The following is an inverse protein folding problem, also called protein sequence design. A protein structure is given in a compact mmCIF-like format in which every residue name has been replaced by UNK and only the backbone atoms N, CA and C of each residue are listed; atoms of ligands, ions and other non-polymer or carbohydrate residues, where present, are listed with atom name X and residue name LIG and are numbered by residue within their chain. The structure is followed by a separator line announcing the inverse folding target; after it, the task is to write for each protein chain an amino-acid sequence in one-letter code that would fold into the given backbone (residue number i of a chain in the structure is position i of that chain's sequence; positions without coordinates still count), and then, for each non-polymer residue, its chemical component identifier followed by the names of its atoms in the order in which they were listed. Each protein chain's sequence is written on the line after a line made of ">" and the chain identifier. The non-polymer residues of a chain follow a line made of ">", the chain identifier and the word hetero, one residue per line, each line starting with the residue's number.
data_IF_110252757306
#
_entry.id   IF_110252757306
#
_cell.length_a   1.000
_cell.length_b   1.000
_cell.length_c   1.000
_cell.angle_alpha   90.00
_cell.angle_beta   90.00
_cell.angle_gamma   90.00
#
_symmetry.space_group_name_H-M   'P 1'
#
loop_
_entity.id
_entity.type
_entity.pdbx_description
1 polymer ?
#
# COMPACT_ATOMS: atom_id res chain seq x y z
N UNK A 1 52.98 7.46 -34.46
CA UNK A 1 51.11 6.93 -34.48
C UNK A 1 50.76 6.98 -32.98
N UNK A 2 49.54 7.94 -32.90
CA UNK A 2 48.71 7.61 -31.83
C UNK A 2 47.46 6.82 -31.67
N UNK A 3 47.88 5.94 -30.89
CA UNK A 3 46.22 4.84 -30.60
C UNK A 3 45.18 5.54 -30.49
N UNK A 4 43.78 5.47 -30.98
CA UNK A 4 42.53 6.50 -31.29
C UNK A 4 42.16 5.94 -29.56
N UNK A 5 41.75 6.72 -28.92
CA UNK A 5 40.75 6.08 -27.64
C UNK A 5 39.21 5.53 -28.59
N UNK A 6 39.24 4.49 -28.02
CA UNK A 6 37.33 4.33 -27.65
C UNK A 6 37.16 4.28 -26.80
N UNK A 7 35.93 5.26 -26.45
CA UNK A 7 35.11 5.13 -25.49
C UNK A 7 33.63 4.77 -26.46
N UNK A 8 33.52 3.76 -26.32
CA UNK A 8 32.23 3.20 -26.79
C UNK A 8 31.12 3.50 -24.98
N UNK A 9 31.35 4.44 -24.65
CA UNK A 9 30.04 5.04 -23.60
C UNK A 9 29.11 5.10 -24.46
N UNK A 10 27.96 5.07 -25.03
CA UNK A 10 26.75 5.19 -26.07
C UNK A 10 26.22 5.82 -24.57
N UNK A 11 26.08 7.51 -24.61
CA UNK A 11 25.08 8.31 -23.44
C UNK A 11 24.13 7.67 -23.62
N UNK A 12 23.73 7.56 -22.56
CA UNK A 12 22.00 6.88 -22.53
C UNK A 12 20.89 7.93 -23.37
N UNK A 13 20.22 7.63 -24.42
CA UNK A 13 19.45 8.30 -25.05
C UNK A 13 18.97 9.59 -24.21
N UNK A 14 17.85 10.43 -24.24
CA UNK A 14 17.17 10.92 -23.93
C UNK A 14 16.40 10.30 -22.72
N UNK A 15 15.36 9.77 -23.83
CA UNK A 15 14.22 8.83 -23.46
C UNK A 15 14.82 7.72 -22.40
N UNK A 16 16.06 7.23 -22.17
CA UNK A 16 16.46 6.51 -21.28
C UNK A 16 16.92 7.30 -20.10
N UNK A 17 17.49 8.33 -20.49
CA UNK A 17 18.00 9.39 -18.81
C UNK A 17 16.54 9.58 -18.32
N UNK A 18 15.31 9.70 -18.90
CA UNK A 18 14.35 9.77 -18.54
C UNK A 18 13.44 9.25 -17.45
N UNK A 19 13.58 7.69 -18.48
CA UNK A 19 13.21 6.50 -17.81
C UNK A 19 13.80 5.95 -16.84
N UNK A 20 15.24 6.41 -16.25
CA UNK A 20 16.02 6.23 -15.71
C UNK A 20 15.45 7.22 -13.91
N UNK A 21 15.56 8.30 -14.42
CA UNK A 21 14.91 9.31 -13.34
C UNK A 21 13.83 9.13 -13.06
N UNK A 22 12.93 8.61 -13.85
CA UNK A 22 10.83 8.51 -13.23
C UNK A 22 11.49 7.00 -12.19
N UNK A 23 12.37 6.14 -12.58
CA UNK A 23 12.17 4.88 -11.79
C UNK A 23 13.16 5.18 -10.53
N UNK A 24 13.63 6.37 -10.42
CA UNK A 24 14.20 6.26 -9.24
C UNK A 24 13.38 7.23 -8.03
N UNK A 25 12.91 8.33 -9.03
CA UNK A 25 11.72 9.18 -8.57
C UNK A 25 11.09 7.81 -7.87
N UNK A 26 10.38 6.88 -8.56
CA UNK A 26 9.47 6.23 -8.31
C UNK A 26 9.97 5.24 -6.45
N UNK A 27 11.48 4.92 -6.80
CA UNK A 27 12.01 3.90 -5.86
C UNK A 27 11.56 4.90 -4.52
N UNK A 28 12.32 5.78 -4.72
CA UNK A 28 12.52 7.05 -3.39
C UNK A 28 10.98 7.13 -3.00
N UNK A 29 10.21 7.40 -3.62
CA UNK A 29 8.47 7.63 -3.20
C UNK A 29 8.31 6.34 -2.41
N UNK A 30 8.66 5.24 -3.14
CA UNK A 30 8.52 3.74 -2.43
C UNK A 30 8.93 3.76 -1.03
N UNK A 31 10.06 4.01 -0.95
CA UNK A 31 10.76 3.97 0.30
C UNK A 31 9.82 4.97 1.64
N UNK A 32 9.80 6.00 0.60
CA UNK A 32 9.39 7.15 2.01
C UNK A 32 7.95 6.67 2.28
N UNK A 33 7.40 5.66 1.63
CA UNK A 33 5.74 5.42 1.95
C UNK A 33 6.15 3.81 3.16
N UNK A 34 7.07 3.11 2.65
CA UNK A 34 7.58 2.40 3.28
C UNK A 34 8.19 2.51 4.76
N UNK A 35 8.67 3.46 5.48
CA UNK A 35 9.14 4.05 6.68
C UNK A 35 7.71 5.04 7.56
N UNK A 36 7.06 5.83 6.65
CA UNK A 36 5.95 5.73 6.78
C UNK A 36 5.23 5.24 7.11
N UNK A 37 4.63 4.24 6.77
CA UNK A 37 4.22 2.62 7.27
C UNK A 37 4.56 2.17 8.35
N UNK A 38 5.51 2.48 8.72
CA UNK A 38 6.53 1.31 9.96
C UNK A 38 5.89 2.24 11.01
N UNK A 39 6.34 3.57 10.93
CA UNK A 39 6.00 4.84 11.88
C UNK A 39 4.50 4.89 12.19
N UNK A 40 3.67 4.71 11.35
CA UNK A 40 2.44 4.58 11.76
C UNK A 40 2.04 3.38 12.32
N UNK A 41 2.15 2.23 11.81
CA UNK A 41 2.64 0.94 13.32
C UNK A 41 2.91 0.78 14.34
N UNK A 42 4.14 1.85 14.67
CA UNK A 42 4.71 1.71 16.03
C UNK A 42 3.90 2.63 16.74
N UNK A 43 3.31 3.81 16.06
CA UNK A 43 2.68 4.72 16.84
C UNK A 43 1.44 4.06 17.29
N UNK A 44 0.64 2.81 16.44
CA UNK A 44 -0.58 2.17 16.74
C UNK A 44 -0.14 1.13 18.22
N UNK A 45 1.06 1.18 18.77
CA UNK A 45 1.40 0.34 20.06
C UNK A 45 1.74 1.18 21.09
N UNK A 46 1.78 2.61 21.22
CA UNK A 46 2.41 3.66 22.08
C UNK A 46 1.51 2.93 23.35
N UNK A 47 2.19 3.09 24.99
CA UNK A 47 1.36 2.84 25.79
C UNK A 47 0.11 4.34 25.91
N UNK A 48 -0.78 4.09 26.49
CA UNK A 48 -1.76 4.87 26.46
C UNK A 48 -2.78 5.79 25.38
N UNK A 49 -2.22 5.33 24.20
CA UNK A 49 -2.76 5.81 22.92
C UNK A 49 -4.47 4.82 22.95
N UNK A 50 -5.68 5.47 23.24
CA UNK A 50 -7.01 4.86 22.88
C UNK A 50 -7.59 4.27 21.57
N UNK A 51 -7.90 3.16 21.88
CA UNK A 51 -8.37 2.04 20.97
C UNK A 51 -9.01 2.90 19.94
N UNK A 52 -9.78 3.89 19.16
CA UNK A 52 -10.25 4.14 18.37
C UNK A 52 -8.89 5.18 17.84
N UNK A 53 -7.94 5.85 18.28
CA UNK A 53 -6.86 6.68 18.04
C UNK A 53 -6.16 5.06 17.02
N UNK A 54 -6.04 4.03 17.84
CA UNK A 54 -5.16 3.06 17.44
C UNK A 54 -5.76 2.60 15.67
N UNK A 55 -7.02 2.02 16.05
CA UNK A 55 -7.83 1.48 14.76
C UNK A 55 -7.77 3.22 13.79
N UNK A 56 -7.14 3.95 14.07
CA UNK A 56 -7.36 5.41 13.23
C UNK A 56 -6.27 5.02 12.49
N UNK A 57 -4.92 5.00 13.13
CA UNK A 57 -3.17 4.53 12.51
C UNK A 57 -3.46 3.34 11.46
N UNK A 58 -3.98 2.51 12.62
CA UNK A 58 -3.88 1.14 11.95
C UNK A 58 -4.98 1.16 10.12
N UNK A 59 -5.78 1.86 10.52
CA UNK A 59 -5.98 2.60 8.62
C UNK A 59 -5.27 2.97 8.07
N UNK A 60 -4.75 4.20 9.01
CA UNK A 60 -3.43 5.12 7.84
C UNK A 60 -2.48 3.94 7.33
N UNK A 61 -1.98 2.96 8.24
CA UNK A 61 -1.09 2.19 7.57
C UNK A 61 -1.63 0.74 6.18
N UNK A 62 -3.03 0.53 6.59
CA UNK A 62 -3.98 -0.33 5.70
C UNK A 62 -3.94 0.92 3.85
N UNK A 63 -4.42 2.25 4.19
CA UNK A 63 -4.34 2.78 3.18
C UNK A 63 -3.07 3.24 2.49
N UNK A 64 -1.72 3.09 3.05
CA UNK A 64 -0.72 2.97 2.66
C UNK A 64 0.47 2.27 1.90
N UNK A 65 -0.15 0.93 2.70
CA UNK A 65 0.22 -0.54 1.94
C UNK A 65 -0.67 -0.85 0.85
N UNK A 66 -1.37 -0.09 0.76
CA UNK A 66 -2.87 -1.07 -0.61
C UNK A 66 -2.49 0.51 -1.65
N UNK A 67 -1.86 1.69 -1.23
CA UNK A 67 -1.17 2.56 -2.11
C UNK A 67 0.23 2.31 -2.78
N UNK A 68 1.33 1.28 -1.99
CA UNK A 68 2.38 0.87 -2.53
C UNK A 68 2.09 -0.79 -2.88
N UNK A 69 0.66 -1.25 -3.09
CA UNK A 69 0.68 -2.27 -3.95
C UNK A 69 0.02 -1.57 -5.15
N UNK A 70 -0.52 -0.35 -5.33
CA UNK A 70 -0.92 0.19 -6.49
C UNK A 70 0.17 1.11 -7.55
N UNK A 71 0.74 1.55 -6.70
CA UNK A 71 1.83 1.92 -6.93
C UNK A 71 2.96 1.31 -7.92
N UNK A 72 2.97 -0.40 -7.34
CA UNK A 72 3.91 -1.30 -7.85
C UNK A 72 3.03 -1.89 -9.09
N UNK A 73 1.78 -2.22 -9.35
CA UNK A 73 1.22 -2.99 -10.11
C UNK A 73 1.45 -2.41 -11.81
N UNK A 74 1.41 -3.24 -12.24
CA UNK A 74 1.08 -3.01 -14.02
C UNK A 74 -0.35 -2.19 -14.58
N UNK A 75 -0.85 -1.71 -13.73
CA UNK A 75 -2.02 -1.10 -13.79
C UNK A 75 -1.75 0.53 -14.22
N UNK A 76 -0.95 0.71 -14.73
CA UNK A 76 -0.76 2.48 -15.17
C UNK A 76 -1.64 3.51 -14.97
N UNK A 77 -2.64 3.00 -15.22
CA UNK A 77 -4.03 3.97 -15.23
C UNK A 77 -4.46 4.59 -14.12
N UNK A 78 -4.22 3.64 -12.88
CA UNK A 78 -5.06 3.00 -11.40
C UNK A 78 -3.79 4.01 -10.92
N UNK A 79 -2.44 4.15 -11.41
CA UNK A 79 -1.65 4.80 -10.67
C UNK A 79 -1.16 5.79 -10.95
N UNK A 80 -1.87 7.03 -12.15
CA UNK A 80 -2.33 8.35 -12.50
C UNK A 80 -3.27 8.71 -11.40
N UNK A 81 -4.58 8.24 -10.82
CA UNK A 81 -5.28 8.50 -10.50
C UNK A 81 -5.31 8.36 -8.68
N UNK A 82 -4.12 7.42 -8.48
CA UNK A 82 -4.04 6.95 -7.02
C UNK A 82 -4.64 8.33 -5.57
N UNK A 83 -3.80 9.01 -6.32
CA UNK A 83 -4.09 10.59 -5.06
C UNK A 83 -5.80 10.91 -5.31
N UNK A 84 -6.85 10.44 -6.24
CA UNK A 84 -8.05 10.95 -6.11
C UNK A 84 -8.56 9.75 -5.97
N UNK A 85 -8.49 8.71 -5.53
CA UNK A 85 -8.88 7.57 -5.21
C UNK A 85 -9.28 7.76 -3.93
N UNK A 86 -10.42 7.34 -3.71
CA UNK A 86 -11.34 7.60 -1.94
C UNK A 86 -10.44 6.33 -1.35
N UNK A 87 -9.93 6.17 -0.11
CA UNK A 87 -9.38 5.63 0.65
C UNK A 87 -10.07 3.79 0.64
N UNK A 88 -11.33 3.96 0.77
CA UNK A 88 -11.97 2.51 0.69
C UNK A 88 -11.71 2.07 -0.92
N UNK A 89 -12.12 2.64 -1.95
CA UNK A 89 -11.79 2.31 -3.70
C UNK A 89 -10.52 1.81 -3.65
N UNK A 90 -8.98 2.48 -2.90
CA UNK A 90 -7.43 1.92 -2.92
C UNK A 90 -7.50 0.42 -2.14
N UNK A 91 -7.80 0.34 -1.06
CA UNK A 91 -8.13 -0.58 -0.09
C UNK A 91 -8.53 -2.13 -0.92
N UNK A 92 -10.02 -1.85 -1.59
CA UNK A 92 -10.64 -2.49 -2.17
C UNK A 92 -9.94 -3.01 -3.79
N UNK A 93 -8.74 -2.00 -4.34
CA UNK A 93 -8.47 -2.30 -5.65
C UNK A 93 -7.17 -3.08 -5.20
N UNK A 94 -6.32 -2.77 -3.91
CA UNK A 94 -5.45 -3.32 -3.91
C UNK A 94 -5.20 -4.82 -3.28
N UNK A 95 -6.57 -5.03 -2.69
CA UNK A 95 -6.45 -6.38 -2.45
C UNK A 95 -7.03 -7.46 -3.65
N UNK A 96 -8.08 -6.93 -4.84
CA UNK A 96 -8.05 -7.08 -5.98
C UNK A 96 -6.98 -7.36 -6.50
N UNK A 97 -5.82 -6.67 -6.80
CA UNK A 97 -4.31 -6.75 -7.59
C UNK A 97 -3.85 -7.84 -6.89
N UNK A 98 -3.42 -7.90 -5.50
CA UNK A 98 -3.11 -8.99 -5.02
C UNK A 98 -3.54 -10.27 -5.07
N UNK A 99 -5.17 -10.79 -4.96
CA UNK A 99 -5.62 -11.71 -5.51
C UNK A 99 -5.23 -12.27 -7.21
N UNK A 100 -5.93 -11.45 -7.62
CA UNK A 100 -5.94 -11.52 -9.38
C UNK A 100 -3.99 -11.66 -9.45
N UNK A 101 -3.09 -11.32 -9.15
CA UNK A 101 -2.02 -11.49 -9.26
C UNK A 101 -0.99 -13.04 -8.42
N UNK A 102 -2.06 -13.72 -8.17
CA UNK A 102 -1.52 -14.62 -7.41
C UNK A 102 -1.17 -14.57 -5.76
N UNK A 103 -1.07 -13.89 -5.54
CA UNK A 103 -0.34 -13.38 -4.18
C UNK A 103 -1.39 -13.31 -2.91
N UNK A 104 -2.49 -13.74 -3.03
CA UNK A 104 -3.53 -14.17 -1.48
C UNK A 104 -4.38 -15.35 -2.24
N UNK A 105 -4.83 -16.26 -1.33
CA UNK A 105 -5.99 -16.85 -2.27
C UNK A 105 -7.56 -16.17 -2.33
N UNK A 106 -8.47 -16.74 -2.73
CA UNK A 106 -10.15 -16.45 -2.77
C UNK A 106 -10.07 -16.17 -1.06
N UNK A 107 -9.87 -17.05 -0.11
CA UNK A 107 -10.15 -17.31 1.30
C UNK A 107 -9.65 -15.83 1.45
N UNK A 108 -8.25 -15.67 1.45
CA UNK A 108 -7.40 -14.75 2.09
C UNK A 108 -7.99 -13.05 1.77
N UNK A 109 -8.68 -13.26 0.85
CA UNK A 109 -8.67 -11.84 -0.04
C UNK A 109 -10.38 -11.88 1.01
N UNK A 110 -11.65 -12.68 0.78
CA UNK A 110 -12.31 -12.55 1.50
C UNK A 110 -12.62 -12.24 3.05
N UNK A 111 -11.50 -12.79 3.83
CA UNK A 111 -11.08 -12.47 5.53
C UNK A 111 -10.69 -10.79 5.30
N UNK A 112 -9.60 -10.71 4.82
CA UNK A 112 -8.87 -9.49 4.56
C UNK A 112 -9.87 -8.23 4.45
N UNK A 113 -11.08 -8.79 3.29
CA UNK A 113 -11.70 -7.28 3.12
C UNK A 113 -12.71 -7.39 3.57
N UNK A 114 -13.59 -8.67 4.70
CA UNK A 114 -14.33 -8.25 6.28
C UNK A 114 -13.21 -7.42 7.40
N UNK A 115 -12.29 -7.65 7.66
CA UNK A 115 -11.98 -7.03 8.58
C UNK A 115 -11.25 -5.51 8.11
N UNK A 116 -10.88 -5.38 6.97
CA UNK A 116 -10.14 -3.92 6.55
C UNK A 116 -12.23 -3.44 6.30
N UNK A 117 -12.93 -3.76 5.89
CA UNK A 117 -14.12 -3.37 5.71
C UNK A 117 -14.81 -2.60 7.45
N UNK A 118 -14.59 -3.84 8.42
CA UNK A 118 -15.07 -3.48 9.70
C UNK A 118 -14.12 -2.44 10.38
N UNK A 119 -12.49 -2.36 10.44
CA UNK A 119 -11.47 -1.46 10.57
C UNK A 119 -12.30 0.18 10.07
N UNK A 120 -12.28 0.22 8.77
CA UNK A 120 -12.99 1.67 7.68
C UNK A 120 -14.49 1.77 8.86
N UNK A 121 -15.36 0.88 9.33
CA UNK A 121 -16.61 1.17 9.90
C UNK A 121 -15.91 2.00 11.44
N UNK A 122 -15.51 1.20 12.07
CA UNK A 122 -14.98 1.96 13.57
C UNK A 122 -14.17 2.98 13.22
N UNK A 123 -13.03 3.15 12.26
CA UNK A 123 -12.68 4.70 11.88
C UNK A 123 -13.52 5.87 12.17
N UNK A 124 -14.63 5.13 11.05
CA UNK A 124 -15.80 6.40 10.94
C UNK A 124 -16.97 6.04 11.88
N UNK A 125 -16.79 5.73 13.46
CA UNK A 125 -17.41 5.01 14.07
C UNK A 125 -19.29 6.52 14.08
N UNK A 126 -18.88 7.69 13.98
CA UNK A 126 -19.82 9.06 13.64
C UNK A 126 -21.17 8.65 12.78
N UNK A 127 -20.41 7.84 11.34
CA UNK A 127 -20.98 7.42 10.14
C UNK A 127 -21.90 6.47 10.18
N UNK A 128 -21.72 5.53 11.61
CA UNK A 128 -22.17 3.91 11.76
C UNK A 128 -23.50 4.26 11.76
N UNK A 129 -23.86 5.03 12.44
CA UNK A 129 -25.93 5.17 12.30
C UNK A 129 -26.35 4.84 11.19
N UNK A 130 -25.77 5.57 10.21
CA UNK A 130 -26.26 5.49 8.99
C UNK A 130 -25.42 4.46 7.93
N UNK A 131 -24.70 3.79 8.44
CA UNK A 131 -23.95 2.30 7.60
C UNK A 131 -25.14 1.28 7.24
N UNK A 132 -25.09 1.08 6.60
CA UNK A 132 -26.48 -0.24 5.63
C UNK A 132 -25.68 -1.41 5.78
N UNK A 133 -24.22 -1.70 6.12
CA UNK A 133 -23.31 -2.71 6.41
C UNK A 133 -23.73 -3.13 7.69
N UNK A 134 -23.35 -4.61 7.83
CA UNK A 134 -23.16 -5.97 8.61
C UNK A 134 -22.07 -5.69 9.35
N UNK A 135 -21.44 -4.74 9.95
CA UNK A 135 -20.27 -4.38 10.21
C UNK A 135 -20.21 -5.39 11.77
N UNK A 136 -19.11 -6.60 11.91
CA UNK A 136 -19.16 -7.09 13.01
C UNK A 136 -17.97 -6.12 13.97
N UNK A 137 -18.14 -6.58 15.21
CA UNK A 137 -17.37 -5.97 16.27
C UNK A 137 -15.77 -6.58 15.78
N UNK A 138 -14.93 -5.00 16.05
CA UNK A 138 -13.35 -5.15 15.66
C UNK A 138 -12.77 -5.24 16.95
N UNK A 139 -11.60 -6.11 16.94
CA UNK A 139 -10.97 -5.98 18.49
C UNK A 139 -9.93 -5.41 17.59
N UNK A 140 -9.04 -4.41 18.46
CA UNK A 140 -7.75 -3.81 18.22
C UNK A 140 -6.74 -4.76 17.81
N UNK A 141 -6.52 -6.36 18.29
CA UNK A 141 -5.67 -6.78 18.05
C UNK A 141 -5.74 -7.75 16.59
N UNK A 142 -7.20 -7.83 16.38
CA UNK A 142 -7.73 -8.60 15.00
C UNK A 142 -7.42 -7.15 13.52
N UNK A 143 -7.39 -6.27 14.25
CA UNK A 143 -7.29 -5.36 12.97
C UNK A 143 -6.06 -4.78 12.89
N UNK A 144 -5.03 -5.09 13.82
CA UNK A 144 -4.03 -4.75 13.89
C UNK A 144 -3.00 -6.23 12.91
N UNK A 145 -3.27 -7.89 13.64
CA UNK A 145 -3.31 -8.72 12.76
C UNK A 145 -3.43 -9.08 11.23
N UNK A 146 -4.22 -8.23 10.62
CA UNK A 146 -5.00 -8.18 9.81
C UNK A 146 -4.26 -6.80 8.74
N UNK A 147 -3.46 -5.23 9.42
CA UNK A 147 -2.82 -4.75 8.64
C UNK A 147 -1.66 -5.14 8.88
N UNK A 148 -0.85 -5.23 9.50
CA UNK A 148 0.64 -6.23 9.66
C UNK A 148 0.72 -7.17 8.59
N UNK A 149 -0.40 -8.15 8.24
CA UNK A 149 -0.60 -9.19 6.98
C UNK A 149 -0.14 -8.36 5.58
N UNK A 150 -1.52 -7.73 5.44
CA UNK A 150 -1.78 -6.16 4.28
C UNK A 150 -0.34 -5.84 4.18
N UNK A 151 0.59 -5.34 4.84
CA UNK A 151 1.98 -4.66 4.85
C UNK A 151 2.89 -5.56 4.23
N UNK A 152 2.94 -6.65 4.95
CA UNK A 152 3.36 -7.49 4.84
C UNK A 152 3.93 -8.22 3.20
N UNK A 153 1.76 -8.34 2.50
CA UNK A 153 2.38 -8.31 1.50
C UNK A 153 2.20 -7.65 0.39
N UNK A 154 1.91 -6.41 0.45
CA UNK A 154 2.32 -5.10 0.11
C UNK A 154 3.96 -4.89 -0.20
N UNK A 155 5.03 -5.10 0.64
CA UNK A 155 6.09 -5.18 0.82
C UNK A 155 6.92 -6.24 -0.14
N UNK A 156 6.49 -7.46 -0.07
CA UNK A 156 6.30 -8.54 -0.51
C UNK A 156 6.05 -8.91 -1.98
N UNK A 157 4.94 -7.53 -2.63
CA UNK A 157 4.68 -7.82 -3.45
C UNK A 157 5.71 -6.47 -4.61
N UNK A 158 5.95 -5.31 -3.93
CA UNK A 158 7.17 -4.91 -4.34
C UNK A 158 8.45 -5.00 -4.44
N UNK A 159 8.70 -5.98 -3.89
CA UNK A 159 9.79 -7.05 -3.79
C UNK A 159 9.96 -8.15 -5.24
N UNK A 160 8.77 -7.83 -5.60
CA UNK A 160 8.67 -9.06 -6.79
C UNK A 160 9.56 -7.99 -7.49
N UNK A 161 10.98 -8.88 -8.12
CA UNK A 161 10.99 -8.72 -9.81
C UNK A 161 10.31 -8.91 -10.54
N UNK A 162 9.79 -7.65 -11.33
CA UNK A 162 9.65 -7.74 -12.93
C UNK A 162 10.56 -8.29 -14.14
#
# INVERSE_FOLDING_TARGET
>A
MIPSLQPGDEEPSGGEMKRIRDLTLLRQQLRALVEEMKRFLQASEAPGIPDEVRLTLLFSVAEIASAIVIAVSSERKLRAILCKMRSSRRVNRALAILRRDGVISHEDYERLRRVLRALRCHRNAYLHPICVERCPPLSVDEARRCVEELAALALRYASRED
#
